data_IF_094193154042
#
_entry.id   IF_094193154042
#
_cell.length_a   1.000
_cell.length_b   1.000
_cell.length_c   1.000
_cell.angle_alpha   90.00
_cell.angle_beta   90.00
_cell.angle_gamma   90.00
#
_symmetry.space_group_name_H-M   'P 1'
#
loop_
_entity.id
_entity.type
_entity.pdbx_description
1 polymer ?
#
# COMPACT_ATOMS: atom_id res chain seq x y z
N UNK A 1 -3.67 -5.42 23.25
CA UNK A 1 -5.33 -6.26 22.96
C UNK A 1 -5.60 -4.75 23.10
N UNK A 2 -6.67 -4.65 21.97
CA UNK A 2 -7.08 -3.29 21.40
C UNK A 2 -8.56 -3.78 20.95
N UNK A 3 -9.55 -3.16 21.74
CA UNK A 3 -11.25 -3.37 21.56
C UNK A 3 -11.47 -2.51 20.49
N UNK A 4 -12.27 -2.66 19.51
CA UNK A 4 -12.80 -2.02 18.34
C UNK A 4 -14.18 -1.70 18.68
N UNK A 5 -14.71 -0.78 18.90
CA UNK A 5 -16.30 -0.24 18.71
C UNK A 5 -17.00 -0.34 17.26
N UNK A 6 -17.92 -1.29 16.82
CA UNK A 6 -18.08 -0.98 15.55
C UNK A 6 -19.70 -0.60 15.96
N UNK A 7 -20.49 0.06 14.75
CA UNK A 7 -21.63 0.25 14.15
C UNK A 7 -22.30 -1.24 13.87
N UNK A 8 -23.65 -1.11 14.10
CA UNK A 8 -24.32 -2.60 14.03
C UNK A 8 -24.00 -2.95 12.30
N UNK A 9 -24.14 -1.95 11.32
CA UNK A 9 -24.09 -2.16 10.02
C UNK A 9 -22.63 -2.18 9.67
N UNK A 10 -21.80 -2.04 9.80
CA UNK A 10 -20.22 -2.65 10.21
C UNK A 10 -19.94 -3.42 10.73
N UNK A 11 -20.22 -3.97 11.57
CA UNK A 11 -20.49 -5.52 11.88
C UNK A 11 -20.63 -6.18 11.57
N UNK A 12 -21.95 -6.06 10.50
CA UNK A 12 -22.74 -7.49 9.63
C UNK A 12 -22.14 -6.84 8.52
N UNK A 13 -21.44 -6.16 8.13
CA UNK A 13 -20.38 -6.25 6.73
C UNK A 13 -18.62 -6.94 7.41
N UNK A 14 -18.60 -7.11 8.30
CA UNK A 14 -17.30 -7.60 8.65
C UNK A 14 -17.54 -8.94 8.95
N UNK A 15 -18.82 -9.59 9.64
CA UNK A 15 -19.10 -11.17 9.86
C UNK A 15 -19.45 -11.47 8.00
N UNK A 16 -19.82 -10.74 7.06
CA UNK A 16 -19.98 -11.52 5.89
C UNK A 16 -18.85 -11.77 5.23
N UNK A 17 -17.65 -10.77 5.04
CA UNK A 17 -16.80 -10.95 4.65
C UNK A 17 -15.83 -11.82 5.39
N UNK A 18 -15.86 -12.03 6.75
CA UNK A 18 -15.13 -13.00 7.30
C UNK A 18 -15.57 -14.36 7.20
N UNK A 19 -16.56 -14.78 6.53
CA UNK A 19 -17.76 -15.93 6.26
C UNK A 19 -17.21 -15.96 4.81
N UNK A 20 -16.69 -15.37 3.47
CA UNK A 20 -16.53 -15.86 2.50
C UNK A 20 -15.17 -15.91 2.42
N UNK A 21 -14.18 -15.05 3.26
CA UNK A 21 -12.67 -15.30 3.32
C UNK A 21 -12.14 -16.69 4.04
N UNK A 22 -13.58 -17.17 5.13
CA UNK A 22 -12.79 -17.82 5.81
C UNK A 22 -11.54 -17.83 6.83
N UNK A 23 -11.86 -16.64 7.43
CA UNK A 23 -11.14 -16.40 7.82
C UNK A 23 -11.52 -15.41 9.44
N UNK A 24 -10.89 -15.43 10.67
CA UNK A 24 -11.39 -14.90 12.18
C UNK A 24 -11.42 -13.24 11.77
N UNK A 25 -12.79 -12.85 12.60
CA UNK A 25 -12.66 -10.90 12.15
C UNK A 25 -11.13 -10.51 12.74
N UNK A 26 -10.38 -10.57 13.56
CA UNK A 26 -9.42 -9.51 13.95
C UNK A 26 -8.57 -10.31 13.35
N UNK A 27 -8.52 -11.08 12.61
CA UNK A 27 -7.17 -11.24 10.64
C UNK A 27 -7.74 -10.65 10.30
N UNK A 28 -9.24 -10.01 9.82
CA UNK A 28 -9.74 -9.46 8.29
C UNK A 28 -9.25 -8.29 8.77
N UNK A 29 -9.34 -7.42 10.20
CA UNK A 29 -9.34 -5.97 10.82
C UNK A 29 -7.77 -5.83 10.69
N UNK A 30 -6.57 -6.85 10.67
CA UNK A 30 -5.41 -6.89 10.78
C UNK A 30 -4.96 -6.91 9.29
N UNK A 31 -5.36 -7.69 8.87
CA UNK A 31 -4.93 -7.34 7.20
C UNK A 31 -5.36 -6.04 5.95
N UNK A 32 -6.41 -5.74 6.79
CA UNK A 32 -7.28 -4.31 5.87
C UNK A 32 -6.18 -3.19 6.66
N UNK A 33 -5.97 -2.91 8.17
CA UNK A 33 -5.10 -2.03 8.43
C UNK A 33 -3.51 -2.47 8.05
N UNK A 34 -3.32 -3.06 7.81
CA UNK A 34 -1.69 -3.47 7.16
C UNK A 34 -2.09 -2.52 5.67
N UNK A 35 -2.77 -3.33 5.23
CA UNK A 35 -2.95 -2.72 3.62
C UNK A 35 -3.08 -1.10 3.57
N UNK A 36 -3.70 -0.64 4.15
CA UNK A 36 -4.03 0.88 4.49
C UNK A 36 -3.02 1.40 5.17
N UNK A 37 -2.61 1.08 5.99
CA UNK A 37 -0.91 1.59 6.31
C UNK A 37 0.14 2.24 5.66
N UNK A 38 0.17 0.74 4.50
CA UNK A 38 1.00 0.50 3.32
C UNK A 38 0.90 1.43 2.64
N UNK A 39 -0.34 1.24 1.92
CA UNK A 39 -1.08 2.62 0.84
C UNK A 39 -0.79 4.20 1.38
N UNK A 40 -0.58 4.08 2.77
CA UNK A 40 -0.23 5.58 2.83
C UNK A 40 1.45 5.52 2.77
N UNK A 41 1.83 4.61 3.01
CA UNK A 41 3.78 5.08 3.12
C UNK A 41 4.20 5.09 1.84
N UNK A 42 3.31 4.09 0.66
CA UNK A 42 3.81 4.01 -0.55
C UNK A 42 3.00 5.48 -1.11
N UNK A 43 2.17 6.23 -0.81
CA UNK A 43 1.12 7.53 -1.62
C UNK A 43 2.59 8.48 -0.87
N UNK A 44 3.03 8.43 0.30
CA UNK A 44 4.70 9.31 0.54
C UNK A 44 5.50 8.89 0.01
N UNK A 45 5.62 7.70 -0.11
CA UNK A 45 7.12 7.87 -0.68
C UNK A 45 7.03 8.21 -2.04
N UNK A 46 5.82 7.86 -3.13
CA UNK A 46 5.99 8.70 -4.13
C UNK A 46 5.95 10.18 -4.15
N UNK A 47 4.97 10.99 -3.43
CA UNK A 47 5.19 12.49 -3.33
C UNK A 47 6.73 12.55 -2.71
N UNK A 48 7.57 11.98 -1.71
CA UNK A 48 8.55 12.36 -2.24
C UNK A 48 9.89 12.44 -3.35
N UNK A 49 9.70 11.04 -3.52
CA UNK A 49 10.34 10.71 -4.95
C UNK A 49 9.75 11.79 -6.18
N UNK A 50 8.44 12.08 -6.51
CA UNK A 50 8.04 13.47 -7.33
C UNK A 50 8.75 14.67 -6.85
N UNK A 51 9.06 14.92 -5.62
CA UNK A 51 9.23 16.28 -4.99
C UNK A 51 10.82 16.35 -5.67
N UNK A 52 11.33 14.73 -5.10
CA UNK A 52 13.39 15.11 -5.82
C UNK A 52 13.12 15.43 -7.39
N UNK A 53 12.34 14.70 -8.35
CA UNK A 53 11.84 14.63 -9.20
C UNK A 53 12.14 16.54 -9.85
N UNK A 54 11.41 17.35 -9.30
CA UNK A 54 11.36 18.57 -9.31
C UNK A 54 12.17 19.57 -8.92
N UNK A 55 12.68 19.03 -7.73
CA UNK A 55 14.28 19.77 -7.16
C UNK A 55 15.25 19.73 -7.81
N UNK A 56 15.56 18.37 -8.74
CA UNK A 56 16.65 17.85 -9.24
C UNK A 56 16.69 18.84 -10.63
N UNK A 57 15.33 19.31 -11.01
CA UNK A 57 15.48 20.28 -12.83
C UNK A 57 14.40 18.87 -13.48
N UNK A 58 13.58 18.15 -13.12
CA UNK A 58 13.42 17.15 -13.65
C UNK A 58 14.04 15.89 -14.68
N UNK A 59 15.30 15.66 -14.07
CA UNK A 59 15.73 15.10 -14.48
C UNK A 59 15.54 13.41 -15.11
N UNK A 60 15.88 12.96 -16.04
CA UNK A 60 15.28 11.90 -17.05
C UNK A 60 16.70 10.95 -17.33
N UNK A 61 16.74 9.85 -17.49
CA UNK A 61 17.53 9.13 -17.96
C UNK A 61 16.90 8.56 -18.78
N UNK A 62 17.84 8.05 -19.90
CA UNK A 62 17.50 7.28 -21.10
C UNK A 62 17.53 5.86 -20.65
N UNK A 63 16.50 5.15 -21.64
CA UNK A 63 16.17 3.49 -20.87
C UNK A 63 17.10 2.84 -21.31
N UNK A 64 17.77 2.85 -22.35
CA UNK A 64 19.43 2.30 -22.31
C UNK A 64 20.25 2.05 -21.91
N UNK A 65 20.47 3.51 -21.28
CA UNK A 65 21.69 3.91 -20.33
C UNK A 65 21.04 3.02 -18.98
N UNK A 66 19.95 2.79 -18.67
CA UNK A 66 19.22 2.93 -17.47
C UNK A 66 19.49 1.27 -17.46
N UNK A 67 18.89 0.19 -17.97
CA UNK A 67 18.69 -1.35 -18.94
C UNK A 67 20.62 -1.64 -18.54
N UNK A 68 21.17 -1.18 -18.99
CA UNK A 68 22.79 -0.67 -19.39
C UNK A 68 23.47 -0.79 -17.69
N UNK A 69 22.83 0.05 -17.02
CA UNK A 69 23.77 0.35 -15.67
C UNK A 69 22.97 -0.86 -14.55
N UNK A 70 22.03 -1.02 -14.69
CA UNK A 70 20.84 -2.12 -14.08
C UNK A 70 21.55 -4.10 -14.54
N UNK A 71 22.30 -4.13 -15.17
CA UNK A 71 22.09 -5.10 -16.08
C UNK A 71 20.72 -6.07 -16.43
N UNK A 72 20.21 -5.17 -17.06
CA UNK A 72 19.42 -5.87 -17.92
C UNK A 72 18.99 -6.17 -19.16
N UNK A 73 20.20 -5.83 -20.14
CA UNK A 73 20.82 -5.84 -21.63
C UNK A 73 21.08 -7.08 -21.87
N UNK A 74 20.53 -8.74 -20.66
CA UNK A 74 20.90 -10.12 -21.31
C UNK A 74 19.98 -10.82 -22.12
#
# INVERSE_FOLDING_TARGET
MMTLELDDETATLLNQLVEQEHISPAQLVKNVLLEHLEDCQDAKKADDAYQRYLDGGKISHNLNDVVKELGLDS
#
